data_IF_801099616021
#
_entry.id   IF_801099616021
#
_cell.length_a   1.000
_cell.length_b   1.000
_cell.length_c   1.000
_cell.angle_alpha   90.00
_cell.angle_beta   90.00
_cell.angle_gamma   90.00
#
_symmetry.space_group_name_H-M   'P 1'
#
loop_
_entity.id
_entity.type
_entity.pdbx_description
1 polymer ?
#
# COMPACT_ATOMS: atom_id res chain seq x y z
N UNK A 1 34.85 -13.22 21.96
CA UNK A 1 35.09 -11.74 22.02
C UNK A 1 33.83 -11.01 22.07
N UNK A 2 33.91 -10.21 23.22
CA UNK A 2 33.12 -9.31 23.39
C UNK A 2 32.60 -8.43 22.89
N UNK A 3 31.35 -8.04 22.05
CA UNK A 3 30.97 -6.94 21.40
C UNK A 3 32.08 -5.40 22.02
N UNK A 4 32.40 -4.84 21.78
CA UNK A 4 32.59 -3.38 22.46
C UNK A 4 31.76 -2.20 22.53
N UNK A 5 31.75 -1.53 23.67
CA UNK A 5 30.63 -0.49 23.40
C UNK A 5 30.76 0.13 21.90
N UNK A 6 31.86 0.61 20.96
CA UNK A 6 32.06 1.04 20.29
C UNK A 6 31.31 0.34 18.72
N UNK A 7 31.40 -0.84 18.84
CA UNK A 7 30.35 -2.27 18.24
C UNK A 7 29.56 -1.95 17.96
N UNK A 8 28.79 -1.44 18.95
CA UNK A 8 27.22 -2.00 19.69
C UNK A 8 26.85 -0.46 18.90
N UNK A 9 27.20 0.64 19.03
CA UNK A 9 27.04 2.32 18.55
C UNK A 9 27.29 1.99 17.16
N UNK A 10 27.87 1.49 16.35
CA UNK A 10 27.98 1.27 15.03
C UNK A 10 27.03 0.82 14.39
N UNK A 11 26.42 -0.56 15.16
CA UNK A 11 25.37 -1.38 14.83
C UNK A 11 24.56 -0.48 15.10
N UNK A 12 23.98 0.14 16.28
CA UNK A 12 23.29 1.25 16.59
C UNK A 12 22.71 1.75 15.25
N UNK A 13 23.82 2.62 15.00
CA UNK A 13 23.38 3.79 14.10
C UNK A 13 23.23 2.72 12.09
N UNK A 14 24.04 2.06 11.99
CA UNK A 14 23.00 1.24 10.62
C UNK A 14 22.10 1.44 11.17
N UNK A 15 21.28 -0.11 12.14
CA UNK A 15 19.79 -0.69 12.06
C UNK A 15 19.55 1.33 12.14
N UNK A 16 19.63 1.92 12.63
CA UNK A 16 18.97 3.74 12.22
C UNK A 16 18.46 3.66 11.61
N UNK A 17 19.51 3.65 10.45
CA UNK A 17 19.86 4.12 9.42
C UNK A 17 19.23 3.88 8.04
N UNK A 18 19.11 2.33 8.49
CA UNK A 18 18.34 1.13 7.66
C UNK A 18 17.12 1.36 7.32
N UNK A 19 16.63 1.84 9.43
CA UNK A 19 14.86 1.58 9.58
C UNK A 19 14.62 3.14 9.26
N UNK A 20 15.67 3.69 9.13
CA UNK A 20 15.46 5.07 8.17
C UNK A 20 14.88 5.31 7.34
N UNK A 21 15.76 4.58 6.47
CA UNK A 21 15.57 4.58 4.48
C UNK A 21 14.66 3.28 4.40
N UNK A 22 13.94 2.52 5.35
CA UNK A 22 12.51 1.56 5.23
C UNK A 22 11.59 2.54 5.54
N UNK A 23 11.56 3.63 6.06
CA UNK A 23 10.76 4.14 6.60
C UNK A 23 10.72 5.70 5.91
N UNK A 24 11.70 6.00 5.23
CA UNK A 24 11.46 7.44 4.22
C UNK A 24 10.64 6.89 2.84
N UNK A 25 10.56 5.98 2.25
CA UNK A 25 9.64 5.35 1.53
C UNK A 25 8.65 4.78 2.25
N UNK A 26 7.70 5.17 3.40
CA UNK A 26 6.57 5.17 3.27
C UNK A 26 5.44 6.89 3.58
N UNK A 27 4.58 6.55 3.42
CA UNK A 27 3.67 7.77 3.59
C UNK A 27 3.82 8.15 5.63
N UNK A 28 4.05 9.73 5.85
CA UNK A 28 3.58 9.68 7.21
C UNK A 28 2.22 9.45 7.12
N UNK A 29 1.59 8.44 7.78
CA UNK A 29 0.10 8.22 7.87
C UNK A 29 -0.62 8.97 9.06
N UNK A 30 0.26 9.39 10.33
CA UNK A 30 -0.40 10.32 11.17
C UNK A 30 -0.32 11.46 10.41
N UNK A 31 -0.28 12.10 9.24
CA UNK A 31 -0.88 13.26 9.05
C UNK A 31 -2.47 12.85 7.98
N UNK A 32 -2.58 11.64 7.90
CA UNK A 32 -3.00 11.36 7.08
C UNK A 32 -4.60 10.81 7.71
N UNK A 33 -5.96 12.03 7.53
CA UNK A 33 -7.22 12.02 8.54
C UNK A 33 -8.37 11.11 7.27
N UNK A 34 -8.50 10.18 7.72
CA UNK A 34 -9.34 9.48 6.61
C UNK A 34 -10.89 9.89 7.23
N UNK A 35 -11.61 10.42 6.79
CA UNK A 35 -13.23 10.91 7.54
C UNK A 35 -14.05 9.47 7.47
N UNK A 36 -14.24 9.38 8.93
CA UNK A 36 -15.26 8.38 9.67
C UNK A 36 -15.93 7.80 8.73
N UNK A 37 -16.67 8.15 7.77
CA UNK A 37 -17.81 7.72 6.94
C UNK A 37 -17.79 8.40 5.65
N UNK A 38 -17.67 7.73 4.48
CA UNK A 38 -18.49 7.87 3.42
C UNK A 38 -18.61 6.03 3.56
N UNK A 39 -19.37 5.41 3.50
CA UNK A 39 -20.58 4.10 2.73
C UNK A 39 -20.22 4.38 1.43
N UNK A 40 -19.32 3.92 0.96
CA UNK A 40 -18.96 3.49 -0.43
C UNK A 40 -20.24 2.74 -0.86
N UNK A 41 -21.03 3.65 -1.88
CA UNK A 41 -21.92 2.42 -2.85
C UNK A 41 -21.62 1.30 -3.34
N UNK A 42 -21.90 0.12 -2.94
CA UNK A 42 -21.46 -1.18 -3.42
C UNK A 42 -21.19 -0.90 -5.14
N UNK A 43 -20.13 -1.10 -5.35
CA UNK A 43 -19.97 -0.79 -6.97
C UNK A 43 -19.75 -2.07 -7.10
N UNK A 44 -20.59 -2.99 -8.18
CA UNK A 44 -20.31 -3.97 -8.32
C UNK A 44 -19.68 -3.90 -9.86
N UNK A 45 -19.17 -4.57 -10.17
CA UNK A 45 -18.49 -4.78 -10.87
C UNK A 45 -18.56 -6.19 -11.76
N UNK A 46 -18.78 -6.43 -13.22
CA UNK A 46 -19.07 -7.77 -13.91
C UNK A 46 -17.61 -7.97 -14.52
N UNK A 47 -17.60 -9.68 -13.87
CA UNK A 47 -16.22 -10.53 -14.36
C UNK A 47 -16.99 -11.13 -15.74
N UNK A 48 -15.47 -11.33 -16.74
CA UNK A 48 -15.65 -12.03 -17.71
C UNK A 48 -15.90 -13.46 -17.56
N UNK A 49 -16.32 -14.02 -18.59
CA UNK A 49 -16.56 -15.73 -18.06
C UNK A 49 -15.78 -16.31 -17.78
N UNK A 50 -14.50 -15.99 -18.43
CA UNK A 50 -12.91 -16.88 -18.31
C UNK A 50 -12.45 -16.47 -16.25
N UNK A 51 -12.60 -14.89 -16.83
CA UNK A 51 -11.92 -14.83 -15.14
C UNK A 51 -12.12 -15.14 -13.78
N UNK A 52 -13.81 -15.34 -14.10
CA UNK A 52 -14.51 -16.02 -13.09
C UNK A 52 -14.63 -17.35 -12.77
N UNK A 53 -14.17 -18.45 -14.01
CA UNK A 53 -13.79 -19.64 -13.92
C UNK A 53 -12.25 -19.46 -13.55
N UNK A 54 -11.28 -18.61 -13.45
CA UNK A 54 -10.29 -18.84 -13.20
C UNK A 54 -10.28 -18.76 -11.82
N UNK A 55 -10.84 -17.70 -11.10
CA UNK A 55 -11.10 -17.70 -9.68
C UNK A 55 -11.75 -18.88 -9.21
N UNK A 56 -12.88 -19.09 -10.17
CA UNK A 56 -13.27 -20.60 -9.00
C UNK A 56 -12.91 -21.81 -8.44
N UNK A 57 -11.98 -21.99 -9.98
CA UNK A 57 -10.94 -23.26 -9.70
C UNK A 57 -10.00 -22.97 -8.92
N UNK A 58 -9.43 -21.84 -9.27
CA UNK A 58 -8.36 -21.15 -7.54
C UNK A 58 -8.62 -21.38 -5.98
N UNK A 59 -10.49 -20.72 -6.20
CA UNK A 59 -10.80 -21.09 -4.81
C UNK A 59 -11.22 -22.96 -4.37
N UNK A 60 -11.41 -23.44 -5.58
CA UNK A 60 -11.80 -24.80 -5.08
C UNK A 60 -10.30 -25.27 -4.59
N UNK A 61 -9.12 -24.80 -5.05
CA UNK A 61 -7.90 -25.59 -5.32
C UNK A 61 -7.34 -25.46 -3.85
N UNK A 62 -7.48 -24.33 -3.76
CA UNK A 62 -7.27 -23.34 -2.17
C UNK A 62 -7.92 -23.81 -0.73
N UNK A 63 -9.38 -24.88 -1.40
CA UNK A 63 -10.36 -24.70 -0.47
C UNK A 63 -10.96 -23.48 0.61
N UNK A 64 -10.97 -22.15 -0.04
CA UNK A 64 -11.22 -20.87 0.30
C UNK A 64 -12.61 -20.57 -0.28
N UNK A 65 -13.28 -19.50 0.45
CA UNK A 65 -14.63 -18.76 -0.40
C UNK A 65 -14.23 -18.15 -1.61
N UNK A 66 -14.88 -17.97 -2.73
CA UNK A 66 -14.18 -16.28 -3.40
C UNK A 66 -14.28 -15.21 -3.30
N UNK A 67 -15.18 -14.80 -1.93
CA UNK A 67 -14.60 -13.52 -1.20
C UNK A 67 -13.31 -13.36 -0.48
N UNK A 68 -12.47 -14.69 -0.10
CA UNK A 68 -11.01 -14.37 0.97
C UNK A 68 -10.16 -14.95 -0.17
N UNK A 69 -10.58 -15.29 -1.21
CA UNK A 69 -9.47 -15.19 -2.03
C UNK A 69 -9.59 -14.04 -2.98
N UNK A 70 -10.37 -13.20 -3.61
CA UNK A 70 -10.17 -11.64 -3.51
C UNK A 70 -9.99 -10.97 -3.02
N UNK A 71 -10.23 -11.03 -1.67
CA UNK A 71 -9.55 -10.11 -0.55
C UNK A 71 -8.02 -10.18 -0.80
N UNK A 72 -7.41 -11.69 -0.43
CA UNK A 72 -6.05 -11.96 -0.73
C UNK A 72 -5.35 -11.50 -1.79
N UNK A 73 -5.89 -11.67 -3.29
CA UNK A 73 -5.34 -11.49 -3.73
C UNK A 73 -4.88 -9.73 -4.55
N UNK A 74 -6.29 -8.82 -4.02
CA UNK A 74 -6.59 -7.62 -3.96
C UNK A 74 -4.86 -6.70 -3.05
N UNK A 75 -5.00 -7.40 -1.95
CA UNK A 75 -4.10 -6.92 -0.87
C UNK A 75 -2.39 -8.28 -1.12
N UNK A 76 -2.60 -8.88 -2.02
CA UNK A 76 -1.06 -9.19 -2.84
C UNK A 76 -0.80 -8.33 -4.05
N UNK A 77 -1.76 -7.91 -4.74
CA UNK A 77 -1.59 -6.87 -5.99
C UNK A 77 -0.74 -5.36 -5.38
N UNK A 78 -1.25 -4.93 -3.85
CA UNK A 78 -1.43 -4.02 -3.67
C UNK A 78 0.09 -3.85 -2.85
N UNK A 79 0.68 -5.10 -2.60
CA UNK A 79 1.29 -4.85 -1.53
C UNK A 79 2.83 -5.17 -3.06
N UNK A 80 2.62 -5.65 -3.41
CA UNK A 80 3.28 -6.22 -4.85
C UNK A 80 3.92 -4.96 -5.53
N UNK A 81 2.76 -4.13 -5.46
CA UNK A 81 3.10 -2.77 -6.58
C UNK A 81 3.53 -1.72 -5.44
N UNK A 82 3.35 -1.93 -4.26
CA UNK A 82 3.06 -1.11 -3.09
C UNK A 82 4.54 0.47 -4.10
N UNK A 83 5.85 0.21 -4.44
CA UNK A 83 6.57 1.04 -4.30
C UNK A 83 6.41 1.64 -5.59
N UNK A 84 5.52 1.21 -6.94
CA UNK A 84 5.18 1.71 -7.79
C UNK A 84 4.25 2.69 -7.72
N UNK A 85 3.25 2.49 -6.94
CA UNK A 85 1.94 3.26 -6.26
C UNK A 85 2.82 4.50 -5.74
N UNK A 86 3.74 4.54 -4.75
CA UNK A 86 4.09 5.02 -3.94
C UNK A 86 4.90 6.29 -5.03
N UNK A 87 5.86 5.49 -6.16
CA UNK A 87 6.69 6.66 -7.10
C UNK A 87 5.47 7.71 -7.54
N UNK A 88 4.25 6.79 -8.46
CA UNK A 88 3.33 8.25 -9.03
C UNK A 88 2.89 8.72 -8.19
N UNK A 89 2.77 8.90 -6.72
CA UNK A 89 1.59 9.23 -5.72
C UNK A 89 2.67 10.92 -6.32
N UNK A 90 4.35 10.21 -5.50
CA UNK A 90 5.34 11.10 -5.95
C UNK A 90 5.37 12.00 -7.18
N UNK A 91 5.40 11.88 -7.87
CA UNK A 91 5.12 12.20 -9.26
C UNK A 91 4.51 13.16 -9.29
N UNK A 92 3.06 12.84 -8.72
CA UNK A 92 1.84 13.93 -8.81
C UNK A 92 1.95 14.97 -7.84
N UNK A 93 2.28 14.85 -6.57
CA UNK A 93 3.06 15.75 -5.66
C UNK A 93 3.42 16.88 -6.24
N UNK A 94 4.90 16.06 -6.22
CA UNK A 94 5.72 17.16 -7.48
C UNK A 94 5.19 18.32 -8.19
N UNK A 95 4.39 17.21 -9.50
CA UNK A 95 3.26 18.46 -10.04
C UNK A 95 2.50 19.35 -10.12
N UNK A 96 1.94 18.61 -8.65
CA UNK A 96 1.02 19.82 -8.20
C UNK A 96 1.57 21.00 -7.06
N UNK A 97 2.54 20.52 -6.53
CA UNK A 97 3.32 21.60 -5.39
C UNK A 97 2.97 21.22 -3.89
N UNK A 98 2.56 20.05 -4.06
CA UNK A 98 1.67 19.82 -2.63
C UNK A 98 2.06 18.63 -2.08
N UNK A 99 2.38 18.40 -1.04
CA UNK A 99 2.97 17.13 0.08
C UNK A 99 2.52 15.50 -0.63
N UNK A 100 2.85 14.24 -0.33
CA UNK A 100 2.57 13.34 -0.60
C UNK A 100 1.48 12.71 -0.12
N UNK A 101 1.42 12.96 0.89
CA UNK A 101 0.12 12.94 1.97
C UNK A 101 -1.40 13.40 1.36
N UNK A 102 -0.81 15.20 0.90
CA UNK A 102 -2.05 15.63 0.66
C UNK A 102 -2.44 15.24 -0.68
N UNK A 103 -1.76 14.93 -1.55
CA UNK A 103 -1.99 14.09 -2.61
C UNK A 103 -2.77 12.77 -2.88
N UNK A 104 -2.40 11.92 -1.58
CA UNK A 104 -3.69 10.89 -1.05
C UNK A 104 -4.79 11.26 -0.73
N UNK A 105 -4.91 12.46 0.08
CA UNK A 105 -5.87 12.52 0.28
C UNK A 105 -6.94 12.94 -0.65
N UNK A 106 -6.31 14.30 -1.57
CA UNK A 106 -7.17 14.65 -3.03
C UNK A 106 -7.64 13.49 -3.68
N UNK A 107 -6.93 12.21 -4.38
CA UNK A 107 -7.03 11.55 -5.02
C UNK A 107 -8.10 10.43 -4.19
N UNK A 108 -8.10 10.33 -2.87
CA UNK A 108 -9.01 9.16 -2.06
C UNK A 108 -10.24 10.29 -1.94
N UNK A 109 -10.58 11.76 -1.99
CA UNK A 109 -11.69 12.22 -2.00
C UNK A 109 -12.01 13.04 -3.48
N UNK A 110 -11.18 12.21 -4.71
CA UNK A 110 -12.04 12.81 -5.91
C UNK A 110 -11.68 13.73 -6.14
N UNK A 111 -10.78 14.84 -5.45
CA UNK A 111 -10.34 15.62 -5.80
C UNK A 111 -9.48 16.14 -7.08
N UNK A 112 -8.69 15.32 -6.94
CA UNK A 112 -7.39 14.79 -7.79
C UNK A 112 -7.62 13.80 -8.83
N UNK A 113 -7.44 13.43 -10.20
CA UNK A 113 -7.37 12.38 -10.52
C UNK A 113 -5.80 11.98 -11.44
N UNK A 114 -5.54 11.33 -10.86
CA UNK A 114 -4.77 11.35 -11.68
C UNK A 114 -3.98 10.76 -12.91
#
# INVERSE_FOLDING_TARGET
MALTPDDIEAIAQRVAAITKQQNASDLDWSQIKLPIEARKVNQSGTLSAIDFARLSVSAKLLGKGLAAVMQTAVVTYLRRNREEHLKMLEFIAAREGISREETFMQIYNGTLKP
#
